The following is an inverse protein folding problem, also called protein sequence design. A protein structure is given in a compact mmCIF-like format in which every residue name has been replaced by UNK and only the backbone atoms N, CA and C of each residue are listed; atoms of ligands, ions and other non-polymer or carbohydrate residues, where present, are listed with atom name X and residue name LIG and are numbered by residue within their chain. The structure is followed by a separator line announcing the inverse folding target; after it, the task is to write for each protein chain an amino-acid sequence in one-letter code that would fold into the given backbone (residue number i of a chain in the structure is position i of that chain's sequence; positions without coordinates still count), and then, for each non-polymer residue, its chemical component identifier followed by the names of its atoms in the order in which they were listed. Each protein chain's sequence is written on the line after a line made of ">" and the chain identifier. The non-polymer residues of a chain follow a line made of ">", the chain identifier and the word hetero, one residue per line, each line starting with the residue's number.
data_IF_689581785160
#
_entry.id   IF_689581785160
#
_cell.length_a   1.000
_cell.length_b   1.000
_cell.length_c   1.000
_cell.angle_alpha   90.00
_cell.angle_beta   90.00
_cell.angle_gamma   90.00
#
_symmetry.space_group_name_H-M   'P 1'
#
loop_
_entity.id
_entity.type
_entity.pdbx_description
1 polymer ?
#
# COMPACT_ATOMS: atom_id res chain seq x y z
N UNK A 1 -22.23 11.26 22.48
CA UNK A 1 -22.08 11.16 20.80
C UNK A 1 -23.05 9.88 20.81
N UNK A 2 -24.24 10.19 19.26
CA UNK A 2 -25.19 8.94 19.54
C UNK A 2 -24.49 8.08 18.58
N UNK A 3 -24.15 6.24 18.99
CA UNK A 3 -23.56 5.63 17.67
C UNK A 3 -24.78 5.14 16.99
N UNK A 4 -24.52 5.60 15.85
CA UNK A 4 -25.68 4.87 14.89
C UNK A 4 -25.58 3.54 14.13
N UNK A 5 -24.91 2.99 14.81
CA UNK A 5 -24.66 1.22 14.78
C UNK A 5 -23.16 0.99 13.88
N UNK A 6 -22.96 -0.10 13.73
CA UNK A 6 -22.18 -0.59 12.70
C UNK A 6 -22.00 0.10 11.21
N UNK A 7 -21.08 0.05 10.42
CA UNK A 7 -20.77 0.82 9.66
C UNK A 7 -20.82 2.44 9.10
N UNK A 8 -20.88 3.21 10.15
CA UNK A 8 -21.05 4.40 9.81
C UNK A 8 -19.05 5.14 10.00
N UNK A 9 -19.06 6.18 9.79
CA UNK A 9 -17.37 6.77 10.85
C UNK A 9 -18.15 7.46 11.42
N UNK A 10 -17.17 7.26 12.66
CA UNK A 10 -17.61 8.07 13.90
C UNK A 10 -16.73 9.05 13.90
N UNK A 11 -16.61 10.58 13.68
CA UNK A 11 -15.70 11.24 13.83
C UNK A 11 -15.18 11.85 15.41
N UNK A 12 -14.28 11.42 15.66
CA UNK A 12 -13.68 11.35 17.16
C UNK A 12 -12.96 13.11 17.19
N UNK A 13 -12.13 13.46 16.19
CA UNK A 13 -12.22 15.09 15.74
C UNK A 13 -12.06 15.80 14.86
N UNK A 14 -12.70 16.76 14.76
CA UNK A 14 -12.65 17.45 13.22
C UNK A 14 -12.23 19.05 13.48
N UNK A 15 -11.10 19.67 12.19
CA UNK A 15 -10.65 20.69 12.78
C UNK A 15 -11.45 21.84 11.19
N UNK A 16 -11.38 22.63 11.51
CA UNK A 16 -11.62 23.62 10.55
C UNK A 16 -10.35 24.05 9.97
N UNK A 17 -10.51 24.04 8.27
CA UNK A 17 -8.90 24.53 8.02
C UNK A 17 -9.37 26.24 7.27
N UNK A 18 -8.97 26.70 7.66
CA UNK A 18 -9.00 28.29 7.01
C UNK A 18 -7.20 28.82 7.00
N UNK A 19 -7.11 29.58 5.35
CA UNK A 19 -6.24 30.68 5.13
C UNK A 19 -6.00 31.70 4.32
N UNK A 20 -6.25 32.71 4.88
CA UNK A 20 -6.45 34.52 4.28
C UNK A 20 -6.81 34.03 3.03
N UNK A 21 -8.26 34.51 3.17
CA UNK A 21 -9.13 34.87 2.03
C UNK A 21 -10.06 33.58 1.55
N UNK A 22 -9.88 32.19 2.22
CA UNK A 22 -9.98 30.74 1.91
C UNK A 22 -10.57 30.07 2.95
N UNK A 23 -11.63 29.52 2.87
CA UNK A 23 -12.12 28.07 3.75
C UNK A 23 -10.98 26.62 2.93
N UNK A 24 -10.92 26.45 3.38
CA UNK A 24 -9.99 24.78 3.40
C UNK A 24 -10.61 23.65 3.73
N UNK A 25 -11.98 23.48 3.94
CA UNK A 25 -12.82 22.29 4.68
C UNK A 25 -12.17 22.07 5.83
N UNK A 26 -12.97 20.49 6.21
CA UNK A 26 -12.65 19.99 7.62
C UNK A 26 -11.87 18.52 7.20
N UNK A 27 -10.50 18.97 8.07
CA UNK A 27 -9.58 17.44 8.69
C UNK A 27 -11.02 17.07 9.63
N UNK A 28 -10.45 15.53 9.19
CA UNK A 28 -11.48 14.59 10.44
C UNK A 28 -10.41 12.95 10.76
N UNK A 29 -10.09 13.24 11.84
CA UNK A 29 -9.97 12.00 12.65
C UNK A 29 -10.87 11.10 13.12
N UNK A 30 -11.21 10.16 12.32
CA UNK A 30 -12.13 9.12 12.75
C UNK A 30 -11.99 7.67 12.67
N UNK A 31 -12.62 6.79 13.86
CA UNK A 31 -12.89 5.41 13.57
C UNK A 31 -14.18 5.08 12.82
N UNK A 32 -14.05 4.02 11.89
CA UNK A 32 -15.16 2.83 11.50
C UNK A 32 -15.33 2.02 12.53
N UNK A 33 -17.04 2.06 13.06
CA UNK A 33 -16.93 1.02 13.97
C UNK A 33 -17.58 -0.43 13.49
N UNK A 34 -16.32 -0.83 13.26
CA UNK A 34 -16.87 -2.58 12.90
C UNK A 34 -15.77 -3.40 14.26
N UNK A 35 -16.52 -4.06 15.24
CA UNK A 35 -16.01 -4.48 15.81
C UNK A 35 -14.83 -5.94 15.38
N UNK A 36 -15.20 -6.51 13.98
CA UNK A 36 -14.28 -7.59 13.41
C UNK A 36 -12.96 -6.78 12.23
N UNK A 37 -13.58 -5.61 12.06
CA UNK A 37 -12.34 -4.90 11.40
C UNK A 37 -12.40 -3.18 11.63
N UNK A 38 -11.50 -3.18 12.93
CA UNK A 38 -11.24 -1.85 13.09
C UNK A 38 -10.99 -0.56 12.28
N UNK A 39 -11.47 0.06 11.45
CA UNK A 39 -10.42 1.22 10.40
C UNK A 39 -10.81 2.39 11.38
N UNK A 40 -9.09 2.77 11.02
CA UNK A 40 -9.07 4.36 11.47
C UNK A 40 -8.96 4.83 10.26
N UNK A 41 -9.36 6.54 10.06
CA UNK A 41 -9.62 6.90 9.02
C UNK A 41 -9.34 8.31 9.09
N UNK A 42 -8.27 8.85 8.25
CA UNK A 42 -8.22 10.21 8.04
C UNK A 42 -8.65 10.79 6.98
N UNK A 43 -9.74 11.52 7.11
CA UNK A 43 -10.11 12.13 6.07
C UNK A 43 -10.07 14.19 5.68
N UNK A 44 -9.99 14.33 4.37
CA UNK A 44 -10.69 15.93 4.15
C UNK A 44 -11.67 16.00 3.73
N UNK A 45 -12.67 16.67 4.20
CA UNK A 45 -13.76 17.03 3.91
C UNK A 45 -13.82 18.30 3.18
N UNK A 46 -14.18 18.88 2.23
CA UNK A 46 -14.16 20.05 1.49
C UNK A 46 -15.57 20.99 2.26
N UNK A 47 -15.42 22.93 1.69
CA UNK A 47 -16.68 23.04 2.10
C UNK A 47 -18.25 22.91 1.90
N UNK A 48 -18.62 22.09 0.77
CA UNK A 48 -19.89 21.59 0.25
C UNK A 48 -20.11 19.90 0.53
N UNK A 49 -19.28 19.62 1.65
CA UNK A 49 -19.07 18.52 2.27
C UNK A 49 -18.96 17.19 1.86
N UNK A 50 -18.16 17.65 0.77
CA UNK A 50 -17.36 16.58 -0.03
C UNK A 50 -15.71 15.82 0.23
N UNK A 51 -15.54 14.65 0.87
CA UNK A 51 -14.47 14.12 1.16
C UNK A 51 -13.94 13.85 0.46
N UNK A 52 -12.95 14.16 -0.42
CA UNK A 52 -12.37 13.77 -1.60
C UNK A 52 -10.94 12.57 -1.11
N UNK A 53 -10.24 12.96 -0.11
CA UNK A 53 -9.31 12.01 0.27
C UNK A 53 -9.63 11.55 1.59
N UNK A 54 -9.08 10.23 1.53
CA UNK A 54 -9.51 9.29 2.48
C UNK A 54 -8.03 8.53 2.72
N UNK A 55 -7.45 8.34 3.75
CA UNK A 55 -6.25 7.35 4.68
C UNK A 55 -7.00 6.46 5.62
N UNK A 56 -7.18 4.94 4.95
CA UNK A 56 -7.83 4.44 5.90
C UNK A 56 -6.74 2.94 6.58
N UNK A 57 -6.97 2.82 7.24
CA UNK A 57 -5.77 1.99 8.48
C UNK A 57 -6.74 0.98 8.98
N UNK A 58 -6.25 -0.14 8.53
CA UNK A 58 -7.36 -1.51 8.54
C UNK A 58 -6.51 -2.05 10.21
N UNK A 59 -7.63 -2.44 10.83
CA UNK A 59 -6.38 -3.00 12.52
C UNK A 59 -6.55 -4.29 12.50
N UNK A 60 -7.32 -5.04 11.65
CA UNK A 60 -7.18 -6.76 11.47
C UNK A 60 -6.16 -7.02 10.81
N UNK A 61 -5.97 -6.37 9.95
CA UNK A 61 -4.80 -6.94 8.55
C UNK A 61 -3.75 -5.50 8.86
N UNK A 62 -3.92 -4.72 9.01
CA UNK A 62 -2.41 -3.51 9.31
C UNK A 62 -2.51 -2.83 7.96
N UNK A 63 -3.30 -3.38 7.13
CA UNK A 63 -3.08 -2.73 5.45
C UNK A 63 -3.51 -1.35 5.95
N UNK A 64 -2.93 -0.41 5.03
CA UNK A 64 -3.07 1.31 4.57
C UNK A 64 -3.43 1.26 3.23
N UNK A 65 -4.47 2.13 3.55
CA UNK A 65 -5.50 2.06 2.00
C UNK A 65 -5.55 3.45 1.69
N UNK A 66 -5.34 4.12 0.49
CA UNK A 66 -5.61 5.72 0.20
C UNK A 66 -6.55 5.60 -0.99
N UNK A 67 -7.33 6.73 -1.07
CA UNK A 67 -8.25 7.21 -1.98
C UNK A 67 -7.39 7.27 -3.88
N UNK A 68 -6.51 7.61 -3.31
CA UNK A 68 -5.31 7.93 -4.46
C UNK A 68 -4.70 6.12 -4.69
N UNK A 69 -3.93 6.38 -5.73
CA UNK A 69 -2.65 6.24 -5.60
C UNK A 69 -1.65 6.39 -4.84
N UNK A 70 -0.94 5.85 -3.94
CA UNK A 70 0.50 6.65 -3.39
C UNK A 70 1.01 7.49 -4.79
N UNK A 71 0.53 7.49 -5.98
CA UNK A 71 1.16 7.80 -7.20
C UNK A 71 2.43 7.25 -7.41
N UNK A 72 2.48 6.32 -8.50
CA UNK A 72 3.84 6.46 -8.77
C UNK A 72 4.50 7.57 -9.13
N UNK A 73 5.27 8.15 -8.80
CA UNK A 73 5.43 9.16 -9.23
C UNK A 73 5.55 9.42 -10.82
N UNK A 74 5.69 11.24 -11.05
CA UNK A 74 5.99 11.10 -12.80
C UNK A 74 6.96 10.44 -13.31
N UNK A 75 6.06 9.85 -14.51
CA UNK A 75 7.21 9.15 -15.48
C UNK A 75 7.43 9.29 -16.69
N UNK A 76 8.17 10.88 -16.58
CA UNK A 76 8.92 11.08 -17.96
C UNK A 76 10.07 11.64 -18.21
N UNK A 77 10.87 11.94 -19.12
CA UNK A 77 11.83 11.83 -19.81
C UNK A 77 12.46 13.33 -19.07
N UNK A 78 11.45 14.17 -18.99
CA UNK A 78 12.03 16.10 -18.14
C UNK A 78 12.28 15.50 -16.47
N UNK A 79 11.62 14.95 -16.26
CA UNK A 79 11.83 14.57 -14.42
C UNK A 79 13.14 13.39 -14.35
N UNK A 80 13.75 12.36 -14.84
CA UNK A 80 14.43 11.72 -14.72
C UNK A 80 16.02 11.95 -15.12
N UNK A 81 16.58 11.55 -14.65
CA UNK A 81 18.27 11.72 -15.15
C UNK A 81 18.80 10.35 -14.88
N UNK A 82 19.78 10.08 -15.93
CA UNK A 82 20.78 8.92 -15.82
C UNK A 82 20.23 7.81 -16.06
N UNK A 83 19.02 7.92 -17.33
CA UNK A 83 18.04 6.89 -17.79
C UNK A 83 19.07 6.17 -19.03
N UNK A 84 18.97 4.63 -18.35
CA UNK A 84 20.17 3.62 -18.47
C UNK A 84 19.13 2.48 -19.51
N UNK A 85 19.23 2.01 -19.90
CA UNK A 85 18.39 0.48 -20.68
C UNK A 85 18.70 -0.84 -19.36
N UNK A 86 17.95 -1.46 -19.25
CA UNK A 86 18.11 -2.71 -18.59
C UNK A 86 18.77 -3.46 -19.25
N UNK A 87 20.60 -3.92 -18.13
CA UNK A 87 20.81 -5.21 -19.09
C UNK A 87 20.71 -6.19 -18.58
N UNK A 88 21.32 -7.10 -19.36
CA UNK A 88 21.25 -8.42 -19.50
C UNK A 88 19.29 -8.80 -18.71
N UNK A 89 18.69 -8.45 -19.23
CA UNK A 89 17.20 -8.70 -18.83
C UNK A 89 16.07 -10.37 -18.94
N UNK A 90 16.97 -11.17 -19.67
CA UNK A 90 16.85 -12.81 -19.56
C UNK A 90 17.17 -13.34 -18.96
N UNK A 91 18.13 -12.87 -18.37
CA UNK A 91 19.19 -13.22 -17.20
C UNK A 91 18.16 -13.07 -15.63
N UNK A 92 18.21 -11.63 -15.42
CA UNK A 92 17.21 -11.28 -14.84
C UNK A 92 16.14 -12.07 -14.19
N UNK A 93 15.32 -12.20 -15.53
CA UNK A 93 13.85 -12.92 -15.38
C UNK A 93 14.51 -14.53 -14.90
N UNK A 94 15.43 -15.18 -15.05
CA UNK A 94 15.91 -16.52 -14.59
C UNK A 94 15.92 -16.27 -13.43
N UNK A 95 16.35 -15.73 -13.12
CA UNK A 95 16.73 -15.37 -11.05
C UNK A 95 15.17 -15.01 -10.64
N UNK A 96 14.76 -14.47 -11.32
CA UNK A 96 13.06 -14.22 -10.56
C UNK A 96 12.16 -15.50 -10.55
N UNK A 97 11.76 -16.20 -9.42
CA UNK A 97 11.30 -17.16 -9.19
C UNK A 97 9.85 -16.88 -9.11
N UNK A 98 9.05 -17.51 -10.21
CA UNK A 98 7.52 -17.13 -10.85
C UNK A 98 7.18 -18.77 -9.86
N UNK A 99 6.04 -18.72 -9.28
CA UNK A 99 5.61 -19.84 -8.10
C UNK A 99 4.06 -19.67 -7.40
N UNK A 100 3.48 -20.66 -7.48
CA UNK A 100 2.37 -20.92 -6.42
C UNK A 100 3.00 -20.96 -4.96
N UNK A 101 1.89 -20.55 -3.90
CA UNK A 101 2.41 -20.66 -2.37
C UNK A 101 0.89 -20.90 -1.68
N UNK A 102 0.93 -20.89 -0.54
CA UNK A 102 -0.16 -20.87 0.57
C UNK A 102 0.71 -19.89 1.53
N UNK A 103 -0.25 -19.05 1.90
CA UNK A 103 0.19 -17.86 3.18
C UNK A 103 -0.06 -18.94 4.48
N UNK A 104 1.43 -18.81 5.33
CA UNK A 104 1.28 -19.33 6.76
C UNK A 104 1.05 -18.20 7.53
N UNK A 105 0.47 -17.26 7.27
CA UNK A 105 0.74 -15.80 8.20
C UNK A 105 -0.52 -16.09 8.80
N UNK A 106 -0.22 -15.28 10.49
CA UNK A 106 -1.49 -15.30 11.43
C UNK A 106 -3.24 -14.93 10.65
N UNK A 107 -3.08 -14.15 10.16
CA UNK A 107 -4.22 -13.49 9.82
C UNK A 107 -5.05 -14.25 8.44
N UNK A 108 -3.74 -14.66 7.98
CA UNK A 108 -4.11 -15.16 6.27
C UNK A 108 -3.25 -16.95 5.96
N UNK A 109 -3.81 -17.95 6.88
CA UNK A 109 -3.13 -19.28 7.16
C UNK A 109 -3.89 -20.28 5.94
N UNK A 110 -3.25 -20.59 5.19
CA UNK A 110 -3.90 -21.40 4.34
C UNK A 110 -3.90 -20.44 3.10
N UNK A 111 -4.22 -19.48 2.90
CA UNK A 111 -4.59 -18.87 1.20
C UNK A 111 -3.70 -19.13 0.39
N UNK A 112 -4.20 -19.05 -0.99
CA UNK A 112 -3.66 -19.15 -1.79
C UNK A 112 -3.09 -18.12 -2.44
N UNK A 113 -1.59 -18.68 -2.77
CA UNK A 113 -1.34 -17.09 -4.11
C UNK A 113 -0.41 -17.60 -5.09
N UNK A 114 -0.70 -16.73 -5.97
CA UNK A 114 0.53 -16.77 -6.90
C UNK A 114 1.12 -15.99 -7.75
N UNK A 115 2.66 -16.10 -8.28
CA UNK A 115 3.26 -14.89 -8.54
C UNK A 115 4.44 -14.89 -8.64
N UNK A 116 5.59 -13.80 -7.79
CA UNK A 116 7.19 -14.21 -7.79
C UNK A 116 7.88 -14.08 -6.39
N UNK A 117 8.78 -14.99 -6.05
CA UNK A 117 9.23 -14.56 -4.99
C UNK A 117 10.33 -13.46 -5.08
N UNK A 118 10.31 -12.47 -4.02
CA UNK A 118 10.73 -11.06 -3.85
C UNK A 118 12.36 -10.90 -4.09
N UNK A 119 12.58 -11.87 -3.38
CA UNK A 119 14.29 -12.54 -3.16
C UNK A 119 14.91 -12.47 -4.39
N UNK A 120 14.47 -13.01 -5.93
CA UNK A 120 15.42 -13.01 -7.04
C UNK A 120 15.24 -11.79 -7.43
N UNK A 121 14.00 -10.96 -7.22
CA UNK A 121 13.93 -9.42 -7.93
C UNK A 121 15.03 -8.66 -6.88
N UNK A 122 15.50 -8.56 -5.85
CA UNK A 122 16.05 -7.81 -4.90
C UNK A 122 17.62 -8.65 -5.02
N UNK A 123 17.24 -9.76 -5.28
CA UNK A 123 18.88 -10.05 -5.66
C UNK A 123 19.59 -9.41 -7.06
N UNK A 124 18.63 -9.23 -8.02
CA UNK A 124 19.36 -8.36 -9.15
C UNK A 124 19.06 -6.71 -9.32
N UNK A 125 17.92 -6.66 -8.55
CA UNK A 125 17.83 -4.91 -8.35
C UNK A 125 17.56 -4.86 -6.92
N UNK A 126 19.05 -4.86 -6.37
CA UNK A 126 18.68 -4.58 -4.54
C UNK A 126 18.11 -3.32 -4.30
N UNK A 127 18.56 -2.29 -5.26
CA UNK A 127 18.06 -0.67 -5.05
C UNK A 127 16.86 -0.58 -4.61
N UNK A 128 15.52 -1.43 -5.48
CA UNK A 128 14.63 -1.63 -6.01
C UNK A 128 13.57 -2.07 -4.20
N UNK A 129 13.82 -2.70 -3.75
CA UNK A 129 13.51 -3.60 -2.64
C UNK A 129 12.63 -2.65 -1.83
N UNK A 130 11.22 -3.73 -1.59
CA UNK A 130 10.30 -2.90 -1.04
C UNK A 130 9.78 -4.38 0.24
N UNK A 131 9.26 -3.54 1.42
CA UNK A 131 8.98 -4.74 2.44
C UNK A 131 7.48 -4.07 3.59
N UNK A 132 6.93 -5.04 3.57
CA UNK A 132 5.75 -4.73 4.42
C UNK A 132 5.76 -4.79 5.69
N UNK A 133 6.94 -4.02 6.51
CA UNK A 133 6.81 -4.75 7.70
C UNK A 133 6.74 -6.16 8.37
N UNK A 134 6.94 -6.24 9.50
CA UNK A 134 6.71 -7.66 10.45
C UNK A 134 5.52 -7.94 9.74
N UNK A 135 5.66 -9.34 10.02
CA UNK A 135 4.51 -10.11 9.50
C UNK A 135 4.75 -11.60 10.52
N UNK A 136 3.10 -11.47 11.57
CA UNK A 136 3.23 -12.71 12.35
C UNK A 136 2.92 -14.07 11.41
N UNK A 137 3.57 -15.36 11.83
CA UNK A 137 2.55 -16.59 11.18
C UNK A 137 2.20 -16.60 12.24
N UNK A 138 1.22 -18.44 11.60
CA UNK A 138 0.51 -19.21 12.01
C UNK A 138 0.91 -20.03 13.63
N UNK A 139 2.21 -20.15 13.35
CA UNK A 139 3.01 -20.91 14.76
C UNK A 139 3.24 -19.76 15.25
N UNK A 140 3.18 -18.44 15.66
CA UNK A 140 3.54 -17.63 16.30
C UNK A 140 4.68 -16.89 15.44
N UNK A 141 5.58 -17.22 15.04
CA UNK A 141 6.51 -17.25 14.45
C UNK A 141 6.53 -15.30 13.91
N UNK A 142 7.61 -14.85 14.39
CA UNK A 142 7.31 -13.43 13.20
C UNK A 142 8.43 -13.01 12.16
N UNK A 143 8.03 -12.99 11.23
CA UNK A 143 8.84 -13.01 10.18
C UNK A 143 9.26 -11.05 9.77
N UNK A 144 10.33 -10.52 10.31
CA UNK A 144 11.02 -9.17 10.24
C UNK A 144 10.62 -9.02 8.65
N UNK A 145 10.49 -7.61 8.39
CA UNK A 145 10.38 -7.11 7.01
C UNK A 145 10.35 -7.59 6.32
N UNK A 146 9.09 -8.01 5.95
CA UNK A 146 9.04 -9.32 5.01
C UNK A 146 8.82 -8.69 3.45
N UNK A 147 9.21 -9.25 3.05
CA UNK A 147 9.79 -8.91 1.31
C UNK A 147 8.00 -8.31 0.61
N UNK A 148 8.16 -7.55 0.03
CA UNK A 148 7.20 -7.62 -0.83
C UNK A 148 7.64 -6.97 -2.33
N UNK A 149 6.74 -6.65 -3.37
CA UNK A 149 7.02 -6.48 -4.69
C UNK A 149 6.14 -5.07 -4.49
N UNK A 150 6.73 -4.51 -5.82
CA UNK A 150 6.14 -3.23 -6.28
C UNK A 150 4.74 -3.45 -6.68
N UNK A 151 3.65 -3.11 -6.96
CA UNK A 151 2.46 -3.73 -7.33
C UNK A 151 2.41 -2.87 -8.40
N UNK A 152 1.84 -3.13 -9.73
CA UNK A 152 1.57 -2.29 -10.87
C UNK A 152 2.83 -2.60 -11.92
N UNK A 153 2.51 -1.46 -12.97
CA UNK A 153 2.73 -1.52 -14.27
C UNK A 153 4.34 -0.82 -13.95
N UNK A 154 4.99 -0.34 -13.46
CA UNK A 154 5.87 0.31 -12.86
C UNK A 154 7.16 -0.22 -12.28
N UNK A 155 6.85 -1.41 -11.40
CA UNK A 155 7.70 -2.14 -10.84
C UNK A 155 8.68 -2.95 -11.62
N UNK A 156 9.83 -3.12 -10.99
CA UNK A 156 11.00 -4.05 -11.50
C UNK A 156 10.79 -5.30 -12.62
N UNK A 157 9.71 -5.87 -12.01
CA UNK A 157 9.08 -7.50 -13.20
C UNK A 157 8.76 -7.14 -14.39
N UNK A 158 7.89 -6.18 -14.16
CA UNK A 158 7.45 -4.90 -15.76
C UNK A 158 8.59 -4.66 -16.12
N UNK A 159 9.64 -3.80 -15.53
CA UNK A 159 10.48 -2.97 -16.44
C UNK A 159 11.26 -3.51 -17.25
N UNK A 160 11.73 -5.17 -16.50
CA UNK A 160 12.38 -6.42 -16.59
C UNK A 160 12.06 -6.96 -18.00
N UNK A 161 10.54 -7.27 -17.70
CA UNK A 161 9.84 -7.48 -18.90
C UNK A 161 9.88 -7.06 -20.26
N UNK A 162 10.05 -5.94 -19.89
CA UNK A 162 9.62 -4.96 -21.33
C UNK A 162 10.95 -4.30 -22.58
N UNK A 163 12.46 -4.97 -21.12
CA UNK A 163 13.42 -5.02 -21.64
C UNK A 163 13.46 -6.53 -22.57
N UNK A 164 13.99 -6.30 -23.68
CA UNK A 164 14.08 -7.39 -25.05
C UNK A 164 15.07 -7.40 -25.75
#
# INVERSE_FOLDING_TARGET
>A
MNVLGAGYLYPHMSFKMYWPGHYGGVFTWSAWANDMNPEYVLSWTTEVGNTPYMWRFNGSNGNATTSGNWINGGSTAEIKEKVEDIQNPRETMRIIRACTWRLKTKNADGRFGIGVMAEGLYEAYPEAKVTVGDIELRDGTVVKDALSVQAGDSGVLAAVHHAT
#
